data_IF_332945556692
#
_entry.id   IF_332945556692
#
_cell.length_a   1.000
_cell.length_b   1.000
_cell.length_c   1.000
_cell.angle_alpha   90.00
_cell.angle_beta   90.00
_cell.angle_gamma   90.00
#
_symmetry.space_group_name_H-M   'P 1'
#
loop_
_entity.id
_entity.type
_entity.pdbx_description
1 polymer ?
#
# COMPACT_ATOMS: atom_id res chain seq x y z
N UNK A 1 11.14 -4.96 -8.63
CA UNK A 1 10.38 -6.01 -9.58
C UNK A 1 9.95 -5.29 -10.95
N UNK A 2 9.82 -5.99 -12.00
CA UNK A 2 9.67 -5.71 -13.57
C UNK A 2 8.83 -6.83 -13.60
N UNK A 3 8.01 -7.43 -14.87
CA UNK A 3 7.20 -7.46 -15.35
C UNK A 3 7.59 -9.52 -15.43
N UNK A 4 8.92 -9.63 -15.62
CA UNK A 4 9.43 -10.95 -15.62
C UNK A 4 9.85 -11.29 -14.26
N UNK A 5 10.25 -10.50 -13.39
CA UNK A 5 10.34 -10.53 -12.34
C UNK A 5 9.76 -12.13 -11.52
N UNK A 6 10.18 -13.20 -11.42
CA UNK A 6 9.80 -14.33 -11.07
C UNK A 6 8.77 -14.34 -9.79
N UNK A 7 7.57 -14.94 -9.36
CA UNK A 7 6.38 -15.29 -8.55
C UNK A 7 7.39 -15.38 -7.03
N UNK A 8 7.22 -15.07 -6.16
CA UNK A 8 8.20 -15.50 -5.00
C UNK A 8 7.54 -15.12 -3.88
N UNK A 9 6.18 -15.87 -3.34
CA UNK A 9 4.98 -15.14 -2.54
C UNK A 9 5.89 -15.62 -0.85
N UNK A 10 5.57 -14.97 0.42
CA UNK A 10 6.20 -14.68 1.43
C UNK A 10 4.95 -15.27 1.93
N UNK A 11 3.50 -15.42 2.28
CA UNK A 11 2.34 -15.58 2.92
C UNK A 11 1.11 -15.92 2.40
N UNK A 12 0.29 -16.49 2.81
CA UNK A 12 -0.51 -17.24 2.79
C UNK A 12 -1.78 -16.09 1.51
N UNK A 13 -1.71 -15.18 2.00
CA UNK A 13 -2.48 -13.75 0.85
C UNK A 13 -1.56 -13.65 0.24
N UNK A 14 -0.50 -13.01 -0.21
CA UNK A 14 0.09 -13.07 -1.28
C UNK A 14 0.06 -14.21 -2.22
N UNK A 15 0.53 -15.65 -1.44
CA UNK A 15 0.57 -16.70 -2.74
C UNK A 15 -0.40 -17.16 -3.24
N UNK A 16 -1.49 -16.94 -2.52
CA UNK A 16 -3.15 -16.84 -3.42
C UNK A 16 -3.48 -15.79 -4.41
N UNK A 17 -3.20 -14.66 -4.36
CA UNK A 17 -3.02 -13.66 -5.36
C UNK A 17 -2.50 -13.54 -6.71
N UNK A 18 -0.45 -14.36 -6.50
CA UNK A 18 -0.01 -14.76 -7.03
C UNK A 18 -0.54 -16.20 -7.84
N UNK A 19 -1.55 -17.25 -7.38
CA UNK A 19 -1.97 -18.18 -7.94
C UNK A 19 -3.29 -17.52 -8.87
N UNK A 20 -3.80 -16.45 -8.06
CA UNK A 20 -4.88 -15.93 -9.79
C UNK A 20 -4.20 -15.48 -10.58
N UNK A 21 -3.40 -15.05 -10.44
CA UNK A 21 -2.69 -14.42 -11.51
C UNK A 21 -2.48 -15.36 -12.67
N UNK A 22 -1.84 -16.44 -12.17
CA UNK A 22 -0.85 -17.64 -13.00
C UNK A 22 -2.67 -18.19 -13.67
N UNK A 23 -3.35 -18.15 -13.27
CA UNK A 23 -5.08 -18.52 -13.94
C UNK A 23 -5.42 -17.40 -14.93
N UNK A 24 -5.31 -16.14 -14.32
CA UNK A 24 -5.63 -14.93 -15.36
C UNK A 24 -4.68 -15.80 -16.82
N UNK A 25 -3.57 -15.16 -16.54
CA UNK A 25 -2.43 -15.56 -17.97
C UNK A 25 -2.91 -16.76 -18.67
N UNK A 26 -3.06 -18.16 -18.00
CA UNK A 26 -3.64 -19.71 -18.89
C UNK A 26 -4.83 -19.00 -19.55
N UNK A 27 -5.63 -18.65 -18.70
CA UNK A 27 -7.07 -18.48 -19.51
C UNK A 27 -7.64 -17.33 -20.55
N UNK A 28 -6.01 -16.65 -20.42
CA UNK A 28 -5.51 -15.74 -21.82
C UNK A 28 -5.24 -16.51 -22.78
N UNK A 29 -4.34 -17.26 -22.24
CA UNK A 29 -3.66 -18.50 -23.31
C UNK A 29 -4.30 -19.43 -24.09
N UNK A 30 -5.14 -19.90 -23.26
CA UNK A 30 -5.24 -21.40 -23.55
C UNK A 30 -7.02 -21.06 -24.02
N UNK A 31 -7.62 -19.77 -23.74
CA UNK A 31 -9.06 -19.88 -24.26
C UNK A 31 -9.58 -18.33 -24.60
N UNK A 32 -8.38 -17.72 -25.02
CA UNK A 32 -8.69 -16.26 -25.66
C UNK A 32 -9.67 -14.94 -24.58
N UNK A 33 -9.75 -15.11 -23.33
CA UNK A 33 -10.18 -14.07 -22.48
C UNK A 33 -9.39 -13.36 -22.45
N UNK A 34 -9.82 -11.78 -22.69
CA UNK A 34 -9.31 -10.74 -22.73
C UNK A 34 -9.26 -9.53 -21.78
N UNK A 35 -7.61 -10.33 -21.17
CA UNK A 35 -7.98 -9.75 -20.13
C UNK A 35 -6.19 -9.06 -19.92
N UNK A 36 -6.02 -8.14 -18.59
CA UNK A 36 -4.55 -7.82 -18.61
C UNK A 36 -4.64 -7.57 -16.65
N UNK A 37 -3.55 -7.71 -16.81
CA UNK A 37 -3.31 -7.46 -15.10
C UNK A 37 -2.34 -6.37 -14.68
N UNK A 38 -2.44 -5.86 -13.58
CA UNK A 38 -1.54 -5.13 -12.81
C UNK A 38 -0.75 -5.18 -11.36
N UNK A 39 -0.11 -5.25 -11.61
CA UNK A 39 0.73 -5.71 -10.13
C UNK A 39 1.22 -4.27 -9.64
N UNK A 40 0.53 -3.84 -8.32
CA UNK A 40 0.97 -2.24 -7.86
C UNK A 40 1.56 -2.12 -6.84
N UNK A 41 2.17 -1.43 -6.15
CA UNK A 41 2.59 -0.85 -4.80
C UNK A 41 1.54 -1.05 -4.12
N UNK A 42 2.29 -0.54 -2.56
CA UNK A 42 1.69 0.15 -1.45
C UNK A 42 0.84 1.14 -1.63
N UNK A 43 -0.77 1.12 -1.70
CA UNK A 43 -1.00 2.28 -1.95
C UNK A 43 -1.57 2.62 -0.24
N UNK A 44 -1.84 4.28 -0.74
CA UNK A 44 -2.42 5.07 0.47
C UNK A 44 -3.28 5.82 0.37
N UNK A 45 -3.96 6.71 1.34
CA UNK A 45 -5.15 7.61 0.73
C UNK A 45 -6.33 7.23 1.03
N UNK A 46 -7.42 8.34 1.01
CA UNK A 46 -8.69 8.26 1.83
C UNK A 46 -9.41 7.00 1.78
N UNK A 47 -10.42 6.62 2.65
CA UNK A 47 -10.74 4.76 2.83
C UNK A 47 -10.47 3.98 2.67
N UNK A 48 -8.91 3.75 3.17
CA UNK A 48 -8.25 2.91 3.56
C UNK A 48 -8.32 2.39 5.09
N UNK A 49 -8.83 0.73 5.16
CA UNK A 49 -9.41 0.39 6.64
C UNK A 49 -8.33 1.18 7.49
N UNK A 50 -8.32 1.09 8.48
CA UNK A 50 -7.84 1.56 9.84
C UNK A 50 -6.80 0.39 10.75
N UNK A 51 -6.71 -0.69 9.61
CA UNK A 51 -5.93 -1.65 10.16
C UNK A 51 -4.54 -1.74 9.56
N UNK A 52 -4.61 -1.09 8.44
CA UNK A 52 -3.65 -0.66 7.29
C UNK A 52 -2.63 -0.18 8.20
N UNK A 53 -1.49 0.11 7.56
CA UNK A 53 -0.43 1.05 8.57
C UNK A 53 -0.36 2.28 8.62
N UNK A 54 -0.22 3.20 7.62
CA UNK A 54 -0.82 4.41 7.68
C UNK A 54 -2.02 4.64 8.44
N UNK A 55 -3.32 4.23 8.01
CA UNK A 55 -4.20 4.81 8.78
C UNK A 55 -4.88 4.32 10.18
N UNK A 56 -3.71 3.58 10.67
CA UNK A 56 -3.83 3.06 11.92
C UNK A 56 -3.13 4.07 12.48
N UNK A 57 -1.77 4.52 12.60
CA UNK A 57 -1.60 5.98 13.02
C UNK A 57 -1.55 6.80 13.28
N UNK A 58 -2.18 7.49 11.90
CA UNK A 58 -3.32 8.66 12.05
C UNK A 58 -4.07 8.57 12.77
N UNK A 59 -5.05 7.01 13.01
CA UNK A 59 -6.09 7.28 13.86
C UNK A 59 -6.05 7.14 15.41
N UNK A 60 -5.06 6.08 15.55
CA UNK A 60 -4.31 6.41 16.77
C UNK A 60 -4.26 7.33 17.82
N UNK A 61 -3.52 8.22 16.45
CA UNK A 61 -2.75 9.90 17.21
C UNK A 61 -4.10 10.93 17.05
N UNK A 62 -5.58 10.50 16.56
CA UNK A 62 -6.47 11.38 17.07
C UNK A 62 -6.97 11.07 18.17
N UNK A 63 -7.52 9.85 18.41
CA UNK A 63 -7.67 9.62 19.64
C UNK A 63 -6.89 9.28 21.05
N UNK A 64 -5.71 9.89 20.73
CA UNK A 64 -4.82 10.37 21.88
C UNK A 64 -3.73 8.86 22.06
N UNK A 65 -3.45 7.92 21.62
CA UNK A 65 -3.26 6.70 21.58
C UNK A 65 -2.00 6.80 20.77
N UNK A 66 -0.92 5.87 21.12
CA UNK A 66 0.63 5.82 20.87
C UNK A 66 0.48 5.14 19.05
N UNK A 67 1.25 5.93 18.17
CA UNK A 67 1.36 4.93 16.88
C UNK A 67 1.85 3.40 17.48
N UNK A 68 1.81 2.03 16.45
CA UNK A 68 2.71 0.77 16.59
C UNK A 68 3.23 0.73 15.53
N UNK A 69 4.66 0.90 16.02
CA UNK A 69 6.16 0.26 14.74
C UNK A 69 6.31 -1.17 14.98
N UNK A 70 6.23 -2.13 13.74
CA UNK A 70 6.49 -3.74 13.67
C UNK A 70 7.96 -3.47 13.85
N UNK A 71 8.60 -4.18 15.09
CA UNK A 71 9.80 -4.47 15.67
C UNK A 71 10.74 -2.94 15.04
N UNK A 72 11.95 -3.12 14.31
CA UNK A 72 12.58 -1.97 14.37
C UNK A 72 11.82 -0.70 13.33
N UNK A 73 11.30 -1.31 12.73
CA UNK A 73 10.62 -0.50 11.15
C UNK A 73 11.34 -0.28 10.10
N UNK A 74 12.48 -1.24 9.88
CA UNK A 74 13.31 -1.77 9.20
C UNK A 74 12.28 -1.54 7.41
N UNK A 75 11.31 -2.44 7.10
CA UNK A 75 10.46 -2.95 6.69
C UNK A 75 10.64 -1.55 5.16
N UNK A 76 10.98 -1.68 4.03
CA UNK A 76 10.67 -0.77 3.22
C UNK A 76 9.53 -1.22 2.20
N UNK A 77 8.70 -0.56 1.76
CA UNK A 77 7.30 -0.55 1.01
C UNK A 77 7.90 0.64 0.12
N UNK A 78 7.32 0.66 -1.36
CA UNK A 78 7.31 1.54 -1.82
C UNK A 78 5.32 2.19 -2.40
N UNK A 79 5.49 3.54 -1.93
CA UNK A 79 4.15 4.36 -1.65
C UNK A 79 3.90 4.80 -3.02
N UNK A 80 2.49 4.63 -3.36
CA UNK A 80 1.29 5.39 -4.36
C UNK A 80 0.16 5.77 -4.05
N UNK A 81 -0.22 7.22 -4.12
CA UNK A 81 -1.45 7.69 -3.85
C UNK A 81 -2.35 6.82 -4.57
N UNK A 82 -3.79 6.25 -4.01
CA UNK A 82 -5.11 5.90 -4.57
C UNK A 82 -4.95 6.24 -5.51
N UNK A 83 -5.08 7.40 -5.75
CA UNK A 83 -5.58 8.01 -7.25
C UNK A 83 -4.99 7.83 -8.41
N UNK A 84 -3.75 8.02 -8.23
CA UNK A 84 -2.48 7.38 -9.05
C UNK A 84 -2.96 6.23 -9.68
N UNK A 85 -2.70 5.05 -8.76
CA UNK A 85 -2.97 3.72 -8.84
C UNK A 85 -4.51 3.52 -9.96
N UNK A 86 -5.70 4.23 -9.53
CA UNK A 86 -7.09 4.13 -10.49
C UNK A 86 -6.46 4.54 -11.63
N UNK A 87 -6.32 5.93 -11.79
CA UNK A 87 -5.43 5.98 -13.42
C UNK A 87 -4.99 5.43 -13.58
N UNK A 88 -3.89 4.60 -13.21
CA UNK A 88 -2.93 3.94 -13.73
C UNK A 88 -4.08 2.19 -14.38
N UNK A 89 -4.80 1.87 -13.63
CA UNK A 89 -5.86 0.71 -13.88
C UNK A 89 -6.74 1.29 -14.72
N UNK A 90 -7.53 2.52 -14.86
CA UNK A 90 -8.57 3.23 -16.07
C UNK A 90 -7.08 3.24 -17.35
N UNK A 91 -5.90 3.54 -17.90
CA UNK A 91 -5.06 3.51 -18.50
C UNK A 91 -5.03 2.35 -19.00
N UNK A 92 -4.76 1.20 -17.87
CA UNK A 92 -4.14 -0.17 -18.63
C UNK A 92 -5.78 -0.86 -19.14
N UNK A 93 -7.12 -0.50 -19.03
CA UNK A 93 -8.35 -1.08 -19.20
C UNK A 93 -8.63 -0.39 -20.57
N UNK A 94 -8.15 0.80 -21.06
CA UNK A 94 -8.39 1.34 -22.04
C UNK A 94 -7.69 1.45 -22.96
N UNK A 95 -6.40 0.56 -22.87
CA UNK A 95 -5.20 0.78 -24.05
C UNK A 95 -3.92 -0.16 -23.31
N UNK A 96 -4.29 -1.37 -22.91
CA UNK A 96 -3.11 -1.85 -22.31
C UNK A 96 -3.51 -3.23 -23.37
N UNK A 97 -2.50 -4.31 -23.80
CA UNK A 97 -1.88 -4.70 -24.33
C UNK A 97 -3.14 -5.96 -23.82
N UNK A 98 -4.21 -6.94 -24.11
CA UNK A 98 -4.16 -8.21 -23.81
C UNK A 98 -3.63 -9.32 -23.51
N UNK A 99 -3.16 -9.24 -22.44
CA UNK A 99 -2.61 -10.85 -22.19
C UNK A 99 -1.21 -10.48 -21.59
N UNK A 100 -1.19 -8.92 -21.54
CA UNK A 100 0.25 -8.55 -20.50
C UNK A 100 -0.35 -8.12 -19.48
N UNK A 101 1.15 -7.92 -18.16
CA UNK A 101 1.17 -7.42 -16.85
C UNK A 101 1.72 -6.25 -17.20
N UNK A 102 1.07 -5.25 -16.16
CA UNK A 102 1.58 -4.04 -16.33
C UNK A 102 2.12 -3.74 -14.50
N UNK A 103 3.17 -3.15 -14.29
CA UNK A 103 3.44 -2.82 -12.64
C UNK A 103 3.40 -1.80 -12.53
N UNK A 104 2.98 -1.23 -11.70
CA UNK A 104 2.00 0.16 -11.04
C UNK A 104 3.25 0.85 -9.96
N UNK A 105 3.77 1.72 -10.13
CA UNK A 105 4.62 2.41 -9.05
C UNK A 105 5.05 3.15 -9.29
N UNK A 106 4.86 4.54 -7.85
CA UNK A 106 5.19 5.90 -7.84
C UNK A 106 6.89 6.48 -7.29
N UNK A 107 8.23 5.28 -7.24
CA UNK A 107 9.24 5.57 -6.76
C UNK A 107 9.47 6.44 -5.45
N UNK A 108 7.89 5.79 -4.59
CA UNK A 108 7.99 6.18 -3.38
C UNK A 108 8.45 4.97 -2.07
N UNK A 109 9.40 4.78 -2.15
CA UNK A 109 10.49 4.16 -1.34
C UNK A 109 10.62 4.58 0.28
N UNK A 110 10.13 4.20 1.33
CA UNK A 110 10.44 4.15 2.44
C UNK A 110 10.43 3.63 3.36
N UNK A 111 11.06 3.38 4.25
CA UNK A 111 10.85 2.52 5.67
C UNK A 111 9.71 2.89 6.76
N UNK A 112 9.19 2.18 7.09
CA UNK A 112 8.20 2.03 8.23
C UNK A 112 8.53 3.59 9.25
N UNK A 113 9.48 2.99 9.71
CA UNK A 113 10.43 4.35 10.32
C UNK A 113 10.24 5.77 10.13
N UNK A 114 10.87 5.79 8.94
CA UNK A 114 10.17 7.64 7.91
C UNK A 114 9.03 7.64 8.02
N UNK A 115 8.48 6.81 7.54
CA UNK A 115 6.70 7.06 7.65
C UNK A 115 5.88 7.23 8.61
N UNK A 116 6.31 6.79 9.83
CA UNK A 116 5.91 7.12 11.14
C UNK A 116 6.25 8.51 11.87
N UNK A 117 7.45 8.32 11.70
CA UNK A 117 8.10 9.62 12.52
C UNK A 117 7.60 10.80 11.42
N UNK A 118 7.21 11.08 9.75
CA UNK A 118 6.80 11.93 9.22
C UNK A 118 5.15 11.68 9.49
N UNK A 119 4.31 11.13 9.86
CA UNK A 119 2.83 11.04 10.26
C UNK A 119 2.98 12.23 11.65
N UNK A 120 4.17 11.55 12.76
CA UNK A 120 4.15 12.43 13.88
C UNK A 120 4.33 13.84 13.77
N UNK A 121 5.19 13.97 12.66
CA UNK A 121 5.78 15.56 12.52
C UNK A 121 4.49 16.09 11.76
N UNK A 122 4.17 15.77 11.17
CA UNK A 122 3.16 16.35 10.14
C UNK A 122 1.79 16.64 11.03
N UNK A 123 1.49 15.71 12.52
CA UNK A 123 0.58 16.15 13.39
C UNK A 123 0.67 16.72 14.48
N UNK A 124 2.01 17.45 14.61
CA UNK A 124 2.54 18.20 15.90
C UNK A 124 2.85 17.17 17.03
N UNK A 125 3.55 16.00 16.98
CA UNK A 125 3.87 15.30 17.98
C UNK A 125 5.02 14.94 17.73
N UNK A 126 5.89 14.38 18.75
CA UNK A 126 7.28 14.08 18.91
C UNK A 126 7.87 13.01 18.20
N UNK A 127 8.99 12.89 17.58
CA UNK A 127 9.72 12.07 16.65
C UNK A 127 9.32 10.01 17.14
N UNK A 128 9.72 10.29 18.77
CA UNK A 128 9.52 9.31 18.83
C UNK A 128 8.53 9.11 20.06
N UNK A 129 7.63 9.40 19.81
CA UNK A 129 6.26 9.05 20.27
C UNK A 129 5.87 8.00 19.96
N UNK A 130 5.73 6.45 19.77
CA UNK A 130 5.02 5.68 19.33
C UNK A 130 5.70 4.34 19.98
N UNK A 131 4.94 3.28 19.99
CA UNK A 131 5.58 1.93 20.45
C UNK A 131 6.06 0.65 19.40
N UNK A 132 7.45 0.06 20.11
CA UNK A 132 7.49 -0.77 19.50
C UNK A 132 6.61 -2.04 19.73
N UNK A 133 5.99 -2.64 18.23
CA UNK A 133 5.63 -4.20 19.04
C UNK A 133 6.32 -5.52 18.06
N UNK A 134 5.40 -6.59 18.28
CA UNK A 134 6.01 -8.12 17.89
C UNK A 134 6.19 -7.65 16.58
N UNK A 135 7.03 -8.04 15.85
CA UNK A 135 7.25 -8.02 14.47
C UNK A 135 6.05 -9.00 13.97
N UNK A 136 6.14 -9.63 12.56
CA UNK A 136 5.25 -9.99 11.95
C UNK A 136 6.25 -11.35 11.15
N UNK A 137 5.93 -12.45 11.49
CA UNK A 137 5.87 -13.84 10.97
C UNK A 137 6.30 -13.74 9.48
N UNK A 138 7.44 -13.59 8.84
CA UNK A 138 7.87 -14.05 7.30
C UNK A 138 7.83 -12.20 6.87
N UNK A 139 8.10 -11.72 7.86
CA UNK A 139 7.85 -10.04 7.47
C UNK A 139 8.42 -9.63 5.86
N UNK A 140 7.94 -9.51 5.33
CA UNK A 140 8.88 -9.04 3.60
C UNK A 140 9.77 -7.83 3.83
N UNK A 141 11.16 -7.61 3.44
CA UNK A 141 11.63 -7.10 3.85
C UNK A 141 11.91 -5.82 3.24
N UNK A 142 11.83 -5.75 1.70
CA UNK A 142 11.95 -4.40 0.68
C UNK A 142 11.04 -4.69 -0.66
N UNK A 143 10.15 -3.67 -1.05
CA UNK A 143 9.09 -3.84 -1.99
C UNK A 143 9.91 -2.46 -2.54
N UNK A 144 9.83 -2.64 -4.34
CA UNK A 144 10.52 -1.58 -5.46
C UNK A 144 9.62 -2.23 -6.40
N UNK A 145 8.93 -1.13 -7.20
CA UNK A 145 8.48 -1.86 -8.44
C UNK A 145 9.64 -0.41 -9.57
N UNK A 146 9.47 -1.27 -10.19
CA UNK A 146 9.93 -0.56 -12.18
C UNK A 146 8.81 -0.47 -12.70
N UNK A 147 8.04 0.63 -12.84
CA UNK A 147 7.02 1.00 -13.90
C UNK A 147 7.35 1.28 -15.09
N UNK A 148 8.61 1.06 -15.57
CA UNK A 148 9.09 1.73 -17.17
C UNK A 148 7.85 1.58 -18.12
N UNK A 149 7.88 -0.08 -17.94
CA UNK A 149 6.76 -0.73 -19.13
C UNK A 149 5.52 -0.31 -19.16
N UNK A 150 4.68 0.52 -17.93
CA UNK A 150 3.49 1.09 -18.18
C UNK A 150 3.70 2.68 -18.64
N UNK A 151 4.92 3.01 -18.08
CA UNK A 151 5.10 4.49 -18.48
C UNK A 151 5.26 5.25 -20.13
N UNK A 152 5.98 3.91 -20.56
CA UNK A 152 6.87 3.85 -21.94
C UNK A 152 5.46 3.33 -23.21
N UNK A 153 5.09 2.73 -22.61
CA UNK A 153 4.13 1.87 -23.65
C UNK A 153 2.84 2.61 -23.50
N UNK A 154 1.93 3.11 -22.32
CA UNK A 154 0.78 3.44 -22.05
C UNK A 154 0.72 5.34 -21.64
N UNK A 155 1.97 5.81 -21.56
CA UNK A 155 1.69 7.09 -21.26
C UNK A 155 1.64 7.34 -19.80
N UNK A 156 1.26 6.52 -18.88
CA UNK A 156 1.12 6.84 -17.51
C UNK A 156 2.03 7.51 -17.01
N UNK A 157 1.55 8.28 -15.91
CA UNK A 157 2.57 9.02 -14.66
C UNK A 157 2.14 9.09 -13.32
N UNK A 158 2.10 9.28 -12.19
CA UNK A 158 1.77 9.48 -11.04
C UNK A 158 1.62 11.20 -10.77
N UNK A 159 0.53 11.82 -10.15
CA UNK A 159 0.40 12.84 -10.42
C UNK A 159 0.69 13.33 -8.72
N UNK A 160 0.99 12.28 -7.80
CA UNK A 160 1.01 12.59 -6.47
C UNK A 160 2.92 12.73 -6.39
N UNK A 161 3.68 13.17 -6.66
CA UNK A 161 5.47 12.86 -6.73
C UNK A 161 5.88 13.71 -5.42
N UNK A 162 5.12 13.96 -4.25
CA UNK A 162 5.81 14.43 -3.13
C UNK A 162 4.33 13.13 -2.30
N UNK A 163 5.04 12.21 -1.32
CA UNK A 163 4.88 11.23 -0.13
C UNK A 163 4.40 12.16 0.68
N UNK A 164 5.06 13.22 0.91
CA UNK A 164 4.37 14.23 1.75
C UNK A 164 3.01 15.04 1.98
N UNK A 165 3.01 15.64 0.77
CA UNK A 165 2.04 16.27 0.53
C UNK A 165 0.72 15.49 0.33
N UNK A 166 0.81 14.59 -0.03
CA UNK A 166 -0.52 13.11 -0.42
C UNK A 166 -0.56 12.53 1.04
N UNK A 167 0.47 12.37 1.75
CA UNK A 167 0.21 11.99 3.71
C UNK A 167 -0.39 12.90 3.81
N UNK A 168 -0.21 14.81 4.11
CA UNK A 168 -0.89 15.44 4.69
C UNK A 168 -2.13 15.57 4.20
N UNK A 169 -2.84 15.57 2.69
CA UNK A 169 -3.57 15.42 2.61
C UNK A 169 -4.50 14.36 3.07
N UNK A 170 -3.63 12.89 3.08
CA UNK A 170 -4.49 11.68 3.63
C UNK A 170 -4.38 11.96 5.63
N UNK A 171 -3.80 12.70 5.76
CA UNK A 171 -4.18 13.00 7.44
C UNK A 171 -5.15 14.26 7.45
N UNK A 172 -5.16 15.11 6.68
CA UNK A 172 -6.46 15.75 6.87
C UNK A 172 -8.18 15.20 6.85
N UNK A 173 -8.06 13.95 5.71
CA UNK A 173 -9.12 13.15 5.35
C UNK A 173 -9.60 12.52 6.65
N UNK A 174 -8.31 12.02 7.26
CA UNK A 174 -9.23 11.13 8.89
C UNK A 174 -9.51 11.88 9.38
N UNK A 175 -9.30 13.26 9.74
CA UNK A 175 -9.37 14.55 10.74
C UNK A 175 -11.36 14.27 10.20
N UNK A 176 -11.14 14.56 8.92
CA UNK A 176 -12.82 15.33 8.36
C UNK A 176 -13.70 14.43 8.37
N UNK A 177 -13.07 13.20 8.54
CA UNK A 177 -13.92 11.76 8.39
C UNK A 177 -14.26 10.69 9.29
N UNK A 178 -13.81 11.06 10.75
CA UNK A 178 -14.14 10.42 11.92
C UNK A 178 -15.61 9.42 11.86
N UNK A 179 -16.75 9.74 11.51
CA UNK A 179 -17.69 9.00 11.15
C UNK A 179 -17.47 7.86 10.21
N UNK A 180 -16.76 8.18 9.44
CA UNK A 180 -16.57 6.79 8.62
C UNK A 180 -15.78 6.06 9.31
N UNK A 181 -14.81 6.58 9.83
CA UNK A 181 -13.39 5.31 10.58
C UNK A 181 -14.03 4.71 12.08
N UNK A 182 -14.75 5.24 12.59
CA UNK A 182 -14.63 5.38 14.13
C UNK A 182 -15.26 3.52 14.62
N UNK A 183 -16.36 3.74 13.63
CA UNK A 183 -17.17 2.48 13.98
C UNK A 183 -16.21 1.23 13.72
N UNK A 184 -15.26 1.03 13.04
CA UNK A 184 -13.96 0.02 12.90
C UNK A 184 -12.88 0.42 13.45
N UNK A 185 -12.98 1.27 14.36
CA UNK A 185 -11.47 1.68 15.47
C UNK A 185 -11.59 0.68 16.07
N UNK A 186 -12.16 0.43 17.71
CA UNK A 186 -12.31 -0.36 18.84
C UNK A 186 -12.12 -2.03 18.06
N UNK A 187 -12.85 -2.61 17.10
CA UNK A 187 -12.66 -3.69 16.69
C UNK A 187 -11.40 -4.00 16.23
N UNK A 188 -10.77 -3.12 15.61
CA UNK A 188 -9.44 -3.33 15.03
C UNK A 188 -8.13 -3.27 16.03
N UNK A 189 -8.35 -2.70 16.91
CA UNK A 189 -7.33 -2.43 18.08
C UNK A 189 -7.88 -3.91 18.93
N UNK A 190 -8.80 -3.77 19.49
CA UNK A 190 -8.36 -5.60 19.65
C UNK A 190 -8.34 -6.70 19.16
N UNK A 191 -8.35 -6.58 17.90
CA UNK A 191 -7.99 -7.80 17.16
C UNK A 191 -6.35 -7.89 17.16
N UNK A 192 -5.94 -6.49 17.42
CA UNK A 192 -4.75 -6.56 17.31
C UNK A 192 -3.99 -6.92 18.68
N UNK A 193 -4.68 -6.23 19.62
CA UNK A 193 -4.09 -6.82 21.21
C UNK A 193 -4.04 -8.54 21.42
N UNK A 194 -5.43 -9.08 20.86
CA UNK A 194 -5.01 -10.58 20.66
C UNK A 194 -3.60 -11.48 20.36
N UNK A 195 -3.11 -10.62 19.65
CA UNK A 195 -1.75 -11.15 19.14
C UNK A 195 -0.47 -9.88 19.99
N UNK A 196 -1.10 -9.34 20.42
CA UNK A 196 0.23 -8.86 21.36
C UNK A 196 1.06 -7.27 20.57
N UNK A 197 -0.65 -6.81 20.42
CA UNK A 197 -0.16 -5.69 19.81
C UNK A 197 -0.68 -4.49 20.55
#
# INVERSE_FOLDING_TARGET
FHEWTPYNPSSPYSSTKAGSDLLVRAWVRSFGVRATLSNCSNNYGPYQHVEKFIPRQITNIIDGDRPKLYGAGLNVRDWIHVDDHNAAVLQIIESGQIGETYLIGADGEKDNKTVIETILRLMGRPADAYDHVNDRPGHDLRYAIDASKLRDELGWRPQYTSFEDGLAATIAWYRANEAWWRPMKAATEAKYAKTGQ
#
